data_IF_967842816428
#
_entry.id   IF_967842816428
#
_cell.length_a   1.000
_cell.length_b   1.000
_cell.length_c   1.000
_cell.angle_alpha   90.00
_cell.angle_beta   90.00
_cell.angle_gamma   90.00
#
_symmetry.space_group_name_H-M   'P 1'
#
loop_
_entity.id
_entity.type
_entity.pdbx_description
1 polymer ?
#
# COMPACT_ATOMS: atom_id res chain seq x y z
N UNK A 1 1.13 -20.07 -31.78
CA UNK A 1 0.44 -20.82 -31.16
C UNK A 1 0.20 -20.48 -29.79
N UNK A 2 -1.31 -20.47 -28.89
CA UNK A 2 -1.32 -19.99 -27.66
C UNK A 2 -1.39 -21.80 -27.25
N UNK A 3 -0.46 -20.93 -25.86
CA UNK A 3 -0.44 -22.37 -24.56
C UNK A 3 -1.36 -22.48 -23.80
N UNK A 4 -2.25 -23.23 -23.53
CA UNK A 4 -3.01 -23.52 -22.68
C UNK A 4 -2.56 -24.33 -21.25
N UNK A 5 -2.65 -23.80 -19.91
CA UNK A 5 -2.29 -24.79 -19.18
C UNK A 5 -3.22 -24.67 -18.24
N UNK A 6 -3.16 -25.48 -16.85
CA UNK A 6 -4.29 -26.15 -15.88
C UNK A 6 -3.55 -24.59 -14.89
N UNK A 7 -2.18 -24.35 -14.98
CA UNK A 7 -2.03 -23.29 -13.75
C UNK A 7 -1.42 -21.97 -14.48
N UNK A 8 -2.44 -21.61 -15.54
CA UNK A 8 -1.90 -20.47 -16.33
C UNK A 8 -2.49 -19.30 -15.29
N UNK A 9 -2.57 -19.26 -14.29
CA UNK A 9 -3.21 -18.02 -13.12
C UNK A 9 -2.02 -18.23 -12.35
N UNK A 10 -1.29 -19.05 -11.86
CA UNK A 10 0.09 -19.49 -11.24
C UNK A 10 1.33 -18.92 -11.61
N UNK A 11 1.62 -19.23 -13.37
CA UNK A 11 2.59 -18.86 -13.92
C UNK A 11 2.45 -17.23 -14.35
N UNK A 12 1.31 -17.24 -14.47
CA UNK A 12 1.19 -15.37 -15.13
C UNK A 12 1.72 -15.00 -13.36
N UNK A 13 1.10 -14.69 -12.55
CA UNK A 13 1.45 -14.39 -11.15
C UNK A 13 3.12 -14.76 -10.35
N UNK A 14 3.65 -15.91 -11.21
CA UNK A 14 4.55 -16.13 -11.03
C UNK A 14 5.68 -15.68 -11.68
N UNK A 15 5.21 -14.73 -13.04
CA UNK A 15 5.78 -13.64 -14.08
C UNK A 15 6.00 -12.48 -13.29
N UNK A 16 4.73 -12.14 -12.82
CA UNK A 16 4.81 -10.50 -12.44
C UNK A 16 5.39 -10.56 -11.14
N UNK A 17 5.42 -11.56 -10.11
CA UNK A 17 6.73 -11.32 -8.89
C UNK A 17 7.65 -10.83 -10.09
N UNK A 18 8.71 -11.58 -10.78
CA UNK A 18 9.77 -11.74 -11.64
C UNK A 18 9.74 -10.08 -11.83
N UNK A 19 8.65 -9.57 -12.97
CA UNK A 19 8.80 -8.30 -12.89
C UNK A 19 8.66 -7.23 -12.00
N UNK A 20 8.28 -7.36 -11.11
CA UNK A 20 8.86 -6.32 -9.75
C UNK A 20 6.97 -5.84 -9.23
N UNK A 21 6.23 -6.41 -8.49
CA UNK A 21 5.17 -5.88 -8.38
C UNK A 21 5.13 -5.68 -6.88
N UNK A 22 4.84 -4.04 -7.55
CA UNK A 22 5.22 -2.79 -6.21
C UNK A 22 3.91 -3.21 -5.01
N UNK A 23 2.61 -3.54 -5.01
CA UNK A 23 1.74 -3.99 -4.27
C UNK A 23 2.52 -5.20 -3.38
N UNK A 24 2.74 -6.19 -3.54
CA UNK A 24 3.64 -7.66 -3.02
C UNK A 24 5.04 -6.51 -1.92
N UNK A 25 5.60 -5.52 -2.74
CA UNK A 25 6.61 -4.69 -1.89
C UNK A 25 6.02 -4.53 -0.68
N UNK A 26 4.59 -3.67 -1.01
CA UNK A 26 4.47 -3.18 0.15
C UNK A 26 3.77 -4.00 0.82
N UNK A 27 3.10 -5.37 0.73
CA UNK A 27 2.66 -6.29 1.42
C UNK A 27 3.49 -7.70 2.58
N UNK A 28 4.76 -6.77 1.62
CA UNK A 28 5.93 -7.66 2.58
C UNK A 28 6.48 -6.39 3.35
N UNK A 29 6.75 -5.25 3.63
CA UNK A 29 7.17 -4.35 4.30
C UNK A 29 6.19 -3.29 5.36
N UNK A 30 4.74 -3.71 4.94
CA UNK A 30 3.96 -2.75 5.93
C UNK A 30 3.32 -4.08 6.84
N UNK A 31 3.30 -3.93 7.92
CA UNK A 31 2.21 -5.01 9.09
C UNK A 31 0.90 -4.09 9.44
N UNK A 32 -0.14 -5.09 8.08
CA UNK A 32 -1.33 -4.08 7.98
C UNK A 32 -2.08 -5.03 9.33
N UNK A 33 -1.42 -5.79 10.36
CA UNK A 33 -2.33 -6.31 11.28
C UNK A 33 -2.18 -5.11 12.10
N UNK A 34 -1.35 -4.68 12.86
CA UNK A 34 -1.00 -3.72 13.38
C UNK A 34 -1.71 -2.28 12.89
N UNK A 35 -1.55 -2.28 11.80
CA UNK A 35 -2.12 -0.98 11.19
C UNK A 35 -3.88 -0.87 11.85
N UNK A 36 -4.53 -2.52 11.31
CA UNK A 36 -5.96 -2.80 11.83
C UNK A 36 -6.13 -2.84 12.87
N UNK A 37 -5.23 -2.89 13.65
CA UNK A 37 -5.40 -3.19 15.55
C UNK A 37 -5.56 -1.94 15.72
N UNK A 38 -4.73 -0.94 15.39
CA UNK A 38 -4.61 0.39 16.07
C UNK A 38 -5.63 1.19 15.38
N UNK A 39 -6.16 0.85 14.30
CA UNK A 39 -7.56 1.20 13.55
C UNK A 39 -8.75 1.09 14.35
N UNK A 40 -8.98 -0.32 14.90
CA UNK A 40 -10.15 -1.10 15.74
C UNK A 40 -10.32 0.02 16.47
N UNK A 41 -8.84 0.10 17.12
CA UNK A 41 -8.94 1.03 18.79
C UNK A 41 -9.30 2.74 18.85
N UNK A 42 -8.49 3.14 17.42
CA UNK A 42 -8.95 4.68 17.31
C UNK A 42 -10.49 4.85 16.80
N UNK A 43 -10.70 3.83 16.02
CA UNK A 43 -11.77 3.88 15.37
C UNK A 43 -13.14 2.56 15.19
N UNK A 44 -13.89 2.68 16.54
CA UNK A 44 -14.22 1.11 17.12
C UNK A 44 -15.12 0.39 16.01
N UNK A 45 -15.47 -0.70 15.46
CA UNK A 45 -16.56 -1.22 14.58
C UNK A 45 -18.18 -0.83 15.27
N UNK A 46 -19.19 -0.83 14.49
CA UNK A 46 -20.10 -0.10 15.06
C UNK A 46 -20.96 -1.54 15.80
N UNK A 47 -21.64 -1.73 16.77
CA UNK A 47 -22.20 -2.68 17.59
C UNK A 47 -22.79 -3.64 16.18
N UNK A 48 -22.82 -5.07 16.71
CA UNK A 48 -23.67 -6.03 15.83
C UNK A 48 -24.93 -6.47 16.20
N UNK A 49 -25.38 -5.38 16.95
CA UNK A 49 -26.94 -5.77 17.95
C UNK A 49 -27.82 -5.83 17.28
N UNK A 50 -27.93 -5.09 16.13
CA UNK A 50 -29.01 -4.93 14.96
C UNK A 50 -28.89 -5.69 14.00
N UNK A 51 -28.32 -6.74 13.72
CA UNK A 51 -28.05 -8.10 12.88
C UNK A 51 -27.56 -7.83 11.28
N UNK A 52 -27.43 -8.32 10.62
CA UNK A 52 -26.89 -7.94 8.91
C UNK A 52 -25.82 -8.28 8.01
N UNK A 53 -24.95 -8.59 8.01
CA UNK A 53 -24.17 -8.66 6.33
C UNK A 53 -22.84 -7.96 7.49
N UNK A 54 -21.52 -9.59 8.18
CA UNK A 54 -20.72 -9.09 9.08
C UNK A 54 -19.28 -8.20 7.96
N UNK A 55 -19.44 -6.68 8.46
CA UNK A 55 -18.67 -5.79 7.77
C UNK A 55 -17.23 -6.88 7.23
N UNK A 56 -16.69 -5.96 6.37
CA UNK A 56 -15.40 -6.53 5.94
C UNK A 56 -14.27 -6.71 6.78
N UNK A 57 -13.05 -7.32 7.06
CA UNK A 57 -11.94 -7.44 8.20
C UNK A 57 -11.72 -6.18 7.82
N UNK A 58 -11.07 -5.23 9.80
CA UNK A 58 -10.17 -4.05 9.13
C UNK A 58 -8.87 -3.77 8.49
N UNK A 59 -8.38 -5.04 8.31
CA UNK A 59 -6.90 -5.25 6.98
C UNK A 59 -7.22 -5.30 6.11
N UNK A 60 -8.21 -5.69 5.63
CA UNK A 60 -8.75 -5.49 3.89
C UNK A 60 -9.67 -4.44 3.88
N UNK A 61 -10.07 -4.08 4.51
CA UNK A 61 -10.39 -1.92 4.43
C UNK A 61 -9.30 -1.24 4.19
N UNK A 62 -8.09 -1.51 5.03
CA UNK A 62 -6.93 -0.72 5.24
C UNK A 62 -6.06 -1.00 3.76
N UNK A 63 -5.90 -1.84 3.30
CA UNK A 63 -5.11 -2.79 2.40
C UNK A 63 -5.89 -1.77 1.01
N UNK A 64 -7.56 -1.92 0.95
CA UNK A 64 -7.84 -1.16 0.09
C UNK A 64 -7.93 0.01 -0.04
N UNK A 65 -7.85 1.24 1.35
CA UNK A 65 -7.51 2.72 1.49
C UNK A 65 -6.16 3.09 0.70
N UNK A 66 -4.59 2.08 1.27
CA UNK A 66 -3.51 1.90 0.68
C UNK A 66 -3.66 1.97 -0.74
N UNK A 67 -4.31 1.54 -1.08
CA UNK A 67 -4.69 1.54 -2.86
C UNK A 67 -4.97 2.26 -3.63
N UNK A 68 -6.10 2.61 -2.50
CA UNK A 68 -6.64 3.80 -3.17
C UNK A 68 -5.98 4.88 -3.26
N UNK A 69 -5.68 5.60 -2.25
CA UNK A 69 -4.28 6.41 -2.58
C UNK A 69 -2.76 6.25 -3.51
N UNK A 70 -2.54 4.94 -3.21
CA UNK A 70 -1.24 4.85 -4.57
C UNK A 70 -1.62 5.02 -5.62
N UNK A 71 -2.73 4.92 -5.97
CA UNK A 71 -3.36 4.81 -7.57
C UNK A 71 -4.61 6.03 -7.78
N UNK A 72 -4.25 6.97 -6.78
CA UNK A 72 -5.62 7.94 -6.61
C UNK A 72 -6.51 7.79 -7.28
N UNK A 73 -7.28 6.91 -6.88
CA UNK A 73 -8.54 6.46 -7.02
C UNK A 73 -9.58 6.98 -6.63
N UNK A 74 -11.04 6.95 -7.13
CA UNK A 74 -12.46 7.72 -6.27
C UNK A 74 -12.75 6.34 -5.65
N UNK A 75 -13.71 5.84 -5.30
CA UNK A 75 -14.45 5.14 -4.28
C UNK A 75 -15.03 4.40 -5.05
N UNK A 76 -15.80 4.93 -6.59
CA UNK A 76 -16.50 3.95 -7.92
C UNK A 76 -15.18 3.29 -8.53
N UNK A 77 -14.21 4.22 -8.79
CA UNK A 77 -13.02 3.44 -9.08
C UNK A 77 -12.32 2.40 -8.72
N UNK A 78 -12.35 2.52 -6.97
CA UNK A 78 -11.61 1.47 -6.38
C UNK A 78 -11.96 0.26 -6.56
N UNK A 79 -13.97 0.40 -6.66
CA UNK A 79 -14.73 -0.64 -6.63
C UNK A 79 -14.64 -1.01 -7.66
N UNK A 80 -14.75 -0.50 -9.45
CA UNK A 80 -14.49 -1.11 -10.17
C UNK A 80 -12.99 -1.94 -10.59
N UNK A 81 -11.93 -1.54 -10.14
CA UNK A 81 -10.62 -1.80 -9.81
C UNK A 81 -10.77 -2.99 -9.46
N UNK A 82 -11.11 -3.60 -8.01
CA UNK A 82 -11.16 -4.74 -7.48
C UNK A 82 -12.17 -5.55 -8.54
N UNK A 83 -13.04 -5.56 -8.82
CA UNK A 83 -13.76 -6.23 -10.45
C UNK A 83 -12.31 -6.84 -11.15
N UNK A 84 -11.75 -6.08 -11.60
CA UNK A 84 -11.27 -5.85 -13.10
C UNK A 84 -9.73 -6.74 -12.67
N UNK A 85 -8.94 -6.15 -11.70
CA UNK A 85 -7.85 -6.39 -11.57
C UNK A 85 -7.35 -7.24 -10.43
N UNK A 86 -6.65 -8.60 -10.95
CA UNK A 86 -6.10 -9.75 -10.13
C UNK A 86 -5.35 -8.97 -9.23
N UNK A 87 -4.25 -8.13 -9.65
CA UNK A 87 -3.37 -7.80 -8.79
C UNK A 87 -3.68 -7.38 -7.18
N UNK A 88 -4.96 -6.21 -7.23
CA UNK A 88 -5.21 -5.88 -6.29
C UNK A 88 -6.30 -7.17 -5.47
N UNK A 89 -7.25 -7.72 -6.00
CA UNK A 89 -7.78 -8.90 -5.61
C UNK A 89 -6.60 -9.50 -4.99
N UNK A 90 -5.65 -9.97 -5.32
CA UNK A 90 -4.55 -10.39 -4.29
C UNK A 90 -3.86 -10.12 -3.65
N UNK A 91 -3.59 -8.28 -3.56
CA UNK A 91 -3.18 -7.72 -2.70
C UNK A 91 -4.19 -7.76 -1.51
N UNK A 92 -5.07 -7.59 -1.79
CA UNK A 92 -6.50 -7.14 -0.60
C UNK A 92 -6.84 -8.36 -0.07
N UNK A 93 -6.27 -9.58 -0.46
CA UNK A 93 -6.84 -11.25 -0.05
C UNK A 93 -8.20 -11.66 -0.45
N UNK A 94 -8.87 -10.64 -1.65
CA UNK A 94 -9.74 -11.18 -2.32
C UNK A 94 -9.76 -12.20 -3.45
N UNK A 95 -8.54 -12.65 -3.97
CA UNK A 95 -8.07 -13.93 -5.31
C UNK A 95 -9.89 -14.77 -4.97
N UNK A 96 -10.13 -15.07 -4.16
CA UNK A 96 -11.62 -16.10 -4.06
C UNK A 96 -12.77 -16.33 -3.11
N UNK A 97 -12.39 -14.86 -3.26
CA UNK A 97 -14.03 -14.13 -2.96
C UNK A 97 -14.65 -13.81 -4.12
N UNK A 98 -16.12 -14.05 -3.91
CA UNK A 98 -16.92 -13.74 -4.92
C UNK A 98 -17.48 -12.15 -4.48
N UNK A 99 -17.14 -12.29 -3.24
CA UNK A 99 -18.05 -10.34 -2.37
C UNK A 99 -16.89 -9.48 -2.42
N UNK A 100 -16.98 -8.36 -3.09
CA UNK A 100 -15.78 -6.81 -3.08
C UNK A 100 -16.69 -5.83 -1.85
N UNK A 101 -15.58 -5.02 -1.40
CA UNK A 101 -16.11 -3.49 -1.16
C UNK A 101 -16.67 -2.72 -2.18
N UNK A 102 -18.17 -2.42 -2.34
CA UNK A 102 -18.45 -1.18 -3.11
C UNK A 102 -18.04 -0.05 -2.06
N UNK A 103 -18.74 0.86 -3.38
CA UNK A 103 -18.11 2.46 -3.28
C UNK A 103 -18.86 2.78 -1.82
N UNK A 104 -19.87 2.03 -1.52
CA UNK A 104 -20.70 2.92 -0.27
C UNK A 104 -20.17 2.06 1.42
N UNK A 105 -19.65 1.21 1.34
CA UNK A 105 -18.50 0.45 2.24
C UNK A 105 -17.31 1.24 2.21
N UNK A 106 -16.64 1.47 1.03
CA UNK A 106 -15.47 1.69 1.56
C UNK A 106 -15.85 3.51 2.35
N UNK A 107 -16.46 3.52 1.17
CA UNK A 107 -16.99 5.13 2.03
C UNK A 107 -17.25 5.30 3.36
N UNK A 108 -18.08 4.34 3.75
CA UNK A 108 -18.58 4.04 5.11
C UNK A 108 -17.36 4.39 6.06
N UNK A 109 -16.31 3.45 5.77
CA UNK A 109 -15.24 3.07 6.13
C UNK A 109 -14.56 4.25 6.68
N UNK A 110 -14.29 4.92 5.06
CA UNK A 110 -13.39 6.40 5.56
C UNK A 110 -13.94 7.51 6.42
N UNK A 111 -15.16 7.89 5.83
CA UNK A 111 -15.89 8.43 7.02
C UNK A 111 -15.90 8.43 8.71
N UNK A 112 -16.38 6.98 9.20
CA UNK A 112 -15.38 6.46 10.19
C UNK A 112 -14.00 6.41 10.73
N UNK A 113 -13.04 6.66 9.68
CA UNK A 113 -11.58 7.06 9.86
C UNK A 113 -11.53 8.66 9.99
N UNK A 114 -12.31 9.61 9.42
CA UNK A 114 -11.96 11.05 9.12
C UNK A 114 -13.29 11.51 10.90
N UNK A 115 -14.10 11.02 11.16
CA UNK A 115 -14.69 11.38 12.45
C UNK A 115 -13.88 10.63 13.82
N UNK A 116 -13.12 9.93 13.72
CA UNK A 116 -12.06 8.93 14.88
C UNK A 116 -10.55 9.95 14.62
N UNK A 117 -10.50 11.06 13.59
CA UNK A 117 -9.00 11.48 13.33
C UNK A 117 -8.04 10.15 12.44
N UNK A 118 -8.12 9.43 12.35
CA UNK A 118 -7.35 8.66 12.49
C UNK A 118 -6.72 8.19 10.82
N UNK A 119 -7.54 8.74 9.74
CA UNK A 119 -7.30 8.70 8.08
C UNK A 119 -5.31 9.16 8.34
N UNK A 120 -5.40 10.28 8.34
CA UNK A 120 -4.17 10.77 7.80
C UNK A 120 -2.81 9.66 8.73
N UNK A 121 -3.21 9.58 10.25
CA UNK A 121 -1.99 8.21 10.97
C UNK A 121 -1.94 7.16 10.13
N UNK A 122 -2.94 6.66 9.55
CA UNK A 122 -3.05 5.25 8.31
C UNK A 122 -1.73 5.22 7.86
N UNK A 123 -1.63 6.31 6.82
CA UNK A 123 -0.99 6.67 5.62
C UNK A 123 0.18 6.83 6.40
N UNK A 124 0.34 7.74 7.57
CA UNK A 124 1.71 8.18 7.30
C UNK A 124 2.75 6.82 8.58
N UNK A 125 1.79 6.06 9.02
CA UNK A 125 1.81 4.99 9.70
C UNK A 125 2.34 4.14 8.42
N UNK A 126 2.00 3.46 7.88
CA UNK A 126 2.43 2.90 6.20
C UNK A 126 3.94 3.34 5.68
N UNK A 127 3.70 4.80 5.62
CA UNK A 127 4.78 5.27 5.20
C UNK A 127 6.46 5.76 6.41
N UNK A 128 6.00 5.11 7.06
CA UNK A 128 7.27 4.90 8.16
C UNK A 128 7.77 3.87 8.33
N UNK A 129 6.95 2.57 8.05
CA UNK A 129 7.32 1.11 8.03
C UNK A 129 8.21 1.23 6.49
N UNK A 130 7.48 1.36 5.51
CA UNK A 130 8.47 1.86 4.56
C UNK A 130 9.40 2.20 4.21
N UNK A 131 9.64 3.50 4.92
CA UNK A 131 10.62 4.38 5.01
C UNK A 131 11.58 3.62 6.19
N UNK A 132 11.42 3.02 7.27
CA UNK A 132 12.42 2.05 7.73
C UNK A 132 12.77 0.75 7.48
N UNK A 133 12.67 0.47 5.89
CA UNK A 133 13.21 -0.59 5.17
C UNK A 133 13.45 -0.11 4.11
N UNK A 134 13.73 0.96 3.59
CA UNK A 134 14.57 2.03 2.65
C UNK A 134 13.65 2.50 1.26
N UNK A 135 12.32 2.22 1.25
CA UNK A 135 11.06 2.72 0.54
C UNK A 135 10.48 3.75 0.74
N UNK A 136 10.23 4.55 -0.43
CA UNK A 136 8.91 5.25 -0.37
C UNK A 136 8.04 4.97 -1.50
N UNK A 137 6.68 5.01 -0.67
CA UNK A 137 5.54 5.49 -1.92
C UNK A 137 5.25 6.57 -2.93
N UNK A 138 5.61 6.47 -4.01
CA UNK A 138 5.17 7.86 -4.48
C UNK A 138 4.06 7.97 -4.96
N UNK A 139 2.87 8.36 -4.38
CA UNK A 139 1.77 8.66 -5.25
C UNK A 139 1.37 10.03 -5.79
N UNK A 140 0.09 9.76 -6.68
CA UNK A 140 -0.28 11.00 -7.17
C UNK A 140 -0.11 11.02 -8.66
N UNK A 141 0.56 10.31 -9.49
CA UNK A 141 0.26 10.11 -11.09
C UNK A 141 -1.16 8.97 -11.23
N UNK A 142 -2.02 9.08 -12.15
CA UNK A 142 -2.51 8.35 -12.68
C UNK A 142 -2.33 7.22 -13.81
N UNK A 143 -1.02 6.88 -13.51
CA UNK A 143 0.26 6.24 -14.11
C UNK A 143 1.16 6.01 -13.36
N UNK A 144 0.43 3.83 -13.02
CA UNK A 144 1.53 3.26 -11.93
C UNK A 144 1.84 3.84 -10.50
N UNK A 145 1.31 3.85 -9.33
CA UNK A 145 2.07 3.64 -8.53
C UNK A 145 3.12 2.93 -7.71
N UNK A 146 3.98 4.05 -7.91
CA UNK A 146 5.39 2.93 -7.80
C UNK A 146 6.18 3.01 -6.43
N UNK A 147 6.71 1.81 -5.61
CA UNK A 147 7.43 1.89 -4.43
C UNK A 147 8.72 1.63 -4.70
N UNK A 148 9.33 2.94 -4.59
CA UNK A 148 10.66 3.07 -5.03
C UNK A 148 11.92 2.76 -4.16
N UNK A 149 13.20 2.29 -4.41
CA UNK A 149 14.04 2.08 -3.14
C UNK A 149 14.73 3.56 -2.22
N UNK A 150 14.85 4.01 -1.77
CA UNK A 150 15.43 4.94 -1.22
C UNK A 150 16.65 5.18 -1.76
N UNK A 151 17.23 6.31 -2.81
CA UNK A 151 18.32 6.23 -3.15
C UNK A 151 19.84 6.45 -2.03
N UNK A 152 20.41 5.33 -1.73
CA UNK A 152 21.47 5.27 -0.28
C UNK A 152 22.48 6.20 -0.64
N UNK A 153 22.52 7.72 0.05
CA UNK A 153 23.54 8.61 0.22
C UNK A 153 24.77 7.54 0.76
N UNK A 154 25.69 7.96 0.23
CA UNK A 154 27.28 7.15 0.10
C UNK A 154 27.73 8.47 0.75
N UNK A 155 27.36 9.95 0.91
CA UNK A 155 27.63 11.09 1.30
C UNK A 155 27.83 10.76 2.83
N UNK A 156 29.12 10.90 3.82
CA UNK A 156 29.10 11.22 4.80
C UNK A 156 28.48 12.30 5.61
N UNK A 157 28.21 12.41 6.86
CA UNK A 157 27.52 14.10 7.21
C UNK A 157 28.57 14.84 7.17
N UNK A 158 30.23 14.44 7.15
CA UNK A 158 31.22 15.11 7.28
C UNK A 158 31.70 15.64 6.21
N UNK A 159 31.49 14.79 5.10
CA UNK A 159 31.65 14.81 3.30
C UNK A 159 30.64 15.61 3.24
N UNK A 160 29.45 15.84 3.47
CA UNK A 160 28.43 16.51 2.80
C UNK A 160 28.81 18.46 3.56
N UNK A 161 29.19 18.36 4.89
CA UNK A 161 29.41 19.80 5.16
C UNK A 161 31.05 19.77 4.63
N UNK A 162 31.69 19.47 4.16
CA UNK A 162 33.08 19.48 3.21
C UNK A 162 32.65 19.83 1.88
N UNK A 163 31.66 19.56 1.27
CA UNK A 163 31.08 19.76 -0.28
C UNK A 163 30.35 20.99 -0.42
N UNK A 164 29.44 21.22 1.35
CA UNK A 164 29.31 22.58 1.13
C UNK A 164 29.87 23.79 1.14
N UNK A 165 31.10 23.42 1.84
CA UNK A 165 31.94 24.62 2.26
C UNK A 165 33.31 25.00 1.00
N UNK A 166 32.73 23.56 0.24
CA UNK A 166 33.75 23.72 -1.24
C UNK A 166 35.15 23.15 -0.75
N UNK A 167 35.47 22.79 0.43
CA UNK A 167 36.67 22.25 0.85
C UNK A 167 37.35 21.14 0.27
N UNK A 168 38.06 20.90 -0.37
CA UNK A 168 39.19 19.14 -0.72
C UNK A 168 39.29 18.74 0.64
N UNK A 169 39.11 16.89 0.41
CA UNK A 169 39.61 15.90 1.46
C UNK A 169 40.87 16.07 1.45
N UNK A 170 41.16 15.84 3.08
CA UNK A 170 42.29 15.97 3.29
C UNK A 170 43.82 15.11 2.09
N UNK A 171 43.01 13.91 1.85
CA UNK A 171 43.30 12.53 1.08
C UNK A 171 43.01 12.81 -0.15
N UNK A 172 42.61 13.72 -1.44
CA UNK A 172 43.05 14.12 -2.06
C UNK A 172 44.18 14.16 -3.11
N UNK A 173 44.50 13.49 -4.29
CA UNK A 173 44.88 13.78 -4.74
C UNK A 173 44.89 14.07 -6.43
N UNK A 174 45.25 14.44 -7.48
CA UNK A 174 44.77 15.23 -8.79
C UNK A 174 45.42 14.27 -9.47
#
# INVERSE_FOLDING_TARGET
MIKSSLFASEEREAKLDQLGDALKVLGTHVDFTALAADIDRAAPRPSRARGGRPPFPTELMVRVLLVQQLFNLSDEQMEFQLLDRLSFQRFVGLRSSSQIPDRTTIWTFKERLIAAGASDSLFEAANRQLAKHGYIARGGQMVDASIVQVPKQSVSREEKAMIQERAMPANWSP
#
